data_IF_989323490936
#
_entry.id   IF_989323490936
#
_cell.length_a   1.000
_cell.length_b   1.000
_cell.length_c   1.000
_cell.angle_alpha   90.00
_cell.angle_beta   90.00
_cell.angle_gamma   90.00
#
_symmetry.space_group_name_H-M   'P 1'
#
loop_
_entity.id
_entity.type
_entity.pdbx_description
1 polymer ?
#
# COMPACT_ATOMS: atom_id res chain seq x y z
N UNK A 1 20.25 -23.45 -29.48
CA UNK A 1 19.90 -21.84 -29.68
C UNK A 1 18.50 -22.27 -28.40
N UNK A 2 18.34 -21.95 -27.38
CA UNK A 2 17.65 -22.27 -26.95
C UNK A 2 17.02 -20.58 -26.86
N UNK A 3 15.53 -20.61 -27.08
CA UNK A 3 14.64 -18.98 -27.28
C UNK A 3 14.02 -18.94 -26.17
N UNK A 4 14.71 -18.02 -25.11
CA UNK A 4 14.55 -17.84 -23.80
C UNK A 4 13.11 -16.69 -24.12
N UNK A 5 11.99 -17.60 -23.97
CA UNK A 5 10.86 -16.81 -24.06
C UNK A 5 10.46 -16.27 -22.53
N UNK A 6 11.18 -14.59 -23.00
CA UNK A 6 10.61 -13.90 -21.46
C UNK A 6 8.85 -14.01 -21.09
N UNK A 7 8.46 -14.47 -20.27
CA UNK A 7 7.62 -14.65 -20.38
C UNK A 7 6.77 -13.03 -19.49
N UNK A 8 6.09 -12.71 -21.00
CA UNK A 8 5.39 -11.12 -20.11
C UNK A 8 4.69 -11.52 -19.01
N UNK A 9 5.08 -10.61 -17.92
CA UNK A 9 4.70 -11.10 -16.39
C UNK A 9 3.03 -9.93 -16.07
N UNK A 10 2.09 -10.65 -16.70
CA UNK A 10 0.82 -9.74 -16.56
C UNK A 10 0.50 -10.57 -15.19
N UNK A 11 -0.61 -8.90 -14.48
CA UNK A 11 -1.21 -9.27 -13.34
C UNK A 11 -2.66 -10.52 -13.63
N UNK A 12 -3.16 -11.18 -12.79
CA UNK A 12 -4.08 -12.11 -12.72
C UNK A 12 -5.18 -11.93 -12.86
N UNK A 13 -6.24 -12.05 -13.39
CA UNK A 13 -7.72 -11.76 -12.82
C UNK A 13 -8.29 -12.21 -11.97
N UNK A 14 -9.04 -12.00 -10.76
CA UNK A 14 -9.87 -12.74 -10.00
C UNK A 14 -11.37 -12.25 -9.94
N UNK A 15 -12.17 -12.74 -9.82
CA UNK A 15 -13.92 -12.29 -9.78
C UNK A 15 -14.00 -11.63 -8.27
N UNK A 16 -14.38 -10.50 -8.48
CA UNK A 16 -15.10 -9.81 -7.22
C UNK A 16 -16.24 -8.93 -6.83
N UNK A 17 -17.16 -9.26 -5.82
CA UNK A 17 -18.13 -9.08 -5.40
C UNK A 17 -17.99 -7.73 -4.42
N UNK A 18 -18.29 -6.75 -4.89
CA UNK A 18 -18.17 -5.20 -4.10
C UNK A 18 -19.02 -4.76 -3.29
N UNK A 19 -20.19 -5.68 -3.26
CA UNK A 19 -21.04 -5.24 -1.87
C UNK A 19 -21.49 -6.86 -1.33
N UNK A 20 -20.89 -7.67 -1.63
CA UNK A 20 -20.91 -8.93 -1.68
C UNK A 20 -22.21 -10.12 -2.01
N UNK A 21 -22.10 -11.19 -1.46
CA UNK A 21 -22.67 -12.26 -2.29
C UNK A 21 -24.50 -12.11 -2.24
N UNK A 22 -25.25 -11.93 -2.91
CA UNK A 22 -26.38 -11.65 -2.60
C UNK A 22 -27.19 -10.14 -3.07
N UNK A 23 -25.95 -9.04 -2.99
CA UNK A 23 -26.31 -7.30 -3.01
C UNK A 23 -26.49 -7.16 -4.76
N UNK A 24 -26.18 -6.44 -4.74
CA UNK A 24 -27.10 -5.47 -6.06
C UNK A 24 -25.66 -5.39 -6.98
N UNK A 25 -24.90 -4.84 -7.05
CA UNK A 25 -23.61 -4.91 -7.24
C UNK A 25 -23.69 -6.70 -8.31
N UNK A 26 -22.71 -6.65 -9.49
CA UNK A 26 -22.67 -7.56 -9.58
C UNK A 26 -20.89 -8.12 -9.78
N UNK A 27 -20.74 -9.03 -9.08
CA UNK A 27 -19.56 -10.08 -9.32
C UNK A 27 -18.82 -9.84 -10.55
N UNK A 28 -17.76 -9.12 -10.71
CA UNK A 28 -16.81 -8.82 -12.07
C UNK A 28 -15.25 -9.64 -11.93
N UNK A 29 -14.43 -9.42 -13.40
CA UNK A 29 -13.77 -9.53 -13.64
C UNK A 29 -12.59 -8.37 -13.22
N UNK A 30 -11.61 -8.28 -11.74
CA UNK A 30 -10.49 -7.54 -11.97
C UNK A 30 -9.12 -7.75 -11.42
N UNK A 31 -8.48 -6.49 -11.24
CA UNK A 31 -6.82 -7.44 -10.87
C UNK A 31 -6.46 -5.87 -10.32
N UNK A 32 -6.95 -4.81 -10.12
CA UNK A 32 -6.70 -3.66 -9.56
C UNK A 32 -7.50 -2.90 -9.08
N UNK A 33 -7.36 -2.36 -7.86
CA UNK A 33 -7.91 -1.73 -7.22
C UNK A 33 -7.50 0.14 -7.03
N UNK A 34 -8.23 1.21 -7.38
CA UNK A 34 -7.45 2.69 -7.17
C UNK A 34 -8.09 3.23 -6.21
N UNK A 35 -7.40 3.41 -5.25
CA UNK A 35 -8.02 4.15 -4.01
C UNK A 35 -8.22 5.67 -4.31
N UNK A 36 -8.69 6.31 -3.59
CA UNK A 36 -8.93 7.70 -3.42
C UNK A 36 -7.50 7.98 -2.93
N UNK A 37 -7.13 9.54 -3.13
CA UNK A 37 -6.53 10.21 -2.13
C UNK A 37 -6.61 9.97 -0.99
N UNK A 38 -5.97 9.53 -0.26
CA UNK A 38 -5.62 9.73 1.50
C UNK A 38 -4.07 9.50 2.24
N UNK A 39 -4.15 9.47 3.13
CA UNK A 39 -3.18 9.89 4.32
C UNK A 39 -2.24 8.51 4.94
N UNK A 40 -1.03 8.92 4.77
CA UNK A 40 0.37 7.78 5.86
C UNK A 40 0.96 8.94 6.82
N UNK A 41 1.49 8.05 7.36
CA UNK A 41 2.05 8.80 8.51
C UNK A 41 3.42 7.94 8.74
N UNK A 42 4.98 8.23 9.04
CA UNK A 42 5.85 8.01 9.06
C UNK A 42 6.23 8.48 10.59
N UNK A 43 5.95 7.45 11.69
CA UNK A 43 5.91 7.09 12.79
C UNK A 43 7.16 7.13 13.39
N UNK A 44 8.10 8.12 13.94
CA UNK A 44 9.79 8.03 14.10
C UNK A 44 10.25 8.37 12.84
N UNK A 45 9.59 8.32 11.88
CA UNK A 45 10.36 8.35 10.32
C UNK A 45 11.47 9.37 10.28
N UNK A 46 11.47 11.08 11.00
CA UNK A 46 12.61 11.64 10.47
C UNK A 46 13.45 11.51 11.77
N UNK A 47 12.69 10.58 13.24
CA UNK A 47 14.12 10.54 14.22
C UNK A 47 14.76 8.98 13.45
N UNK A 48 14.42 8.14 12.37
CA UNK A 48 15.38 7.43 11.95
C UNK A 48 16.13 8.20 10.79
N UNK A 49 15.49 9.38 9.90
CA UNK A 49 16.73 9.35 9.30
C UNK A 49 17.93 10.43 9.39
N UNK A 50 17.65 11.30 10.87
CA UNK A 50 18.31 11.87 11.82
C UNK A 50 19.47 11.04 12.00
N UNK A 51 19.20 9.98 12.59
CA UNK A 51 19.76 8.82 13.27
C UNK A 51 21.04 8.22 12.39
N UNK A 52 20.36 8.07 11.14
CA UNK A 52 21.51 6.96 9.38
C UNK A 52 22.44 8.49 9.59
N UNK A 53 22.07 9.58 8.98
CA UNK A 53 22.41 11.12 9.34
C UNK A 53 24.18 11.23 9.92
N UNK A 54 24.00 10.92 11.08
CA UNK A 54 24.75 10.93 12.52
C UNK A 54 25.34 9.88 13.01
N UNK A 55 25.00 8.55 12.35
CA UNK A 55 26.07 7.67 13.05
C UNK A 55 25.73 6.53 11.54
N UNK A 56 25.40 6.61 10.58
CA UNK A 56 25.39 5.76 9.30
C UNK A 56 23.90 4.83 9.44
N UNK A 57 23.04 4.78 10.76
CA UNK A 57 22.57 3.48 10.71
C UNK A 57 21.09 4.14 11.41
N UNK A 58 19.90 3.64 10.44
CA UNK A 58 18.33 4.53 10.60
C UNK A 58 18.21 3.36 11.75
N UNK A 59 17.03 4.32 13.02
CA UNK A 59 16.05 3.36 13.59
C UNK A 59 15.06 3.13 12.79
N UNK A 60 14.40 1.44 13.97
CA UNK A 60 13.24 1.43 13.23
C UNK A 60 11.97 2.21 13.28
N UNK A 61 11.16 2.51 12.43
CA UNK A 61 9.94 3.46 12.57
C UNK A 61 9.37 2.48 11.61
N UNK A 62 7.45 3.37 12.30
CA UNK A 62 6.23 2.79 11.62
C UNK A 62 5.41 3.35 10.15
N UNK A 63 5.40 3.30 9.37
CA UNK A 63 4.67 3.67 8.12
C UNK A 63 3.19 3.16 8.24
N UNK A 64 2.09 4.40 8.71
CA UNK A 64 0.78 3.82 8.38
C UNK A 64 -0.02 4.21 6.89
N UNK A 65 -0.98 3.48 7.01
CA UNK A 65 -1.47 3.82 5.83
C UNK A 65 -2.82 3.90 5.81
N UNK A 66 -3.94 4.92 5.52
CA UNK A 66 -5.24 4.68 5.22
C UNK A 66 -5.52 5.51 4.14
N UNK A 67 -6.82 5.03 3.52
CA UNK A 67 -7.46 5.18 1.97
C UNK A 67 -8.94 4.93 2.04
N UNK A 68 -9.83 5.10 1.16
CA UNK A 68 -10.66 4.41 0.05
C UNK A 68 -10.62 3.85 -0.77
N UNK A 69 -11.44 3.03 -1.18
CA UNK A 69 -11.51 2.62 -2.30
C UNK A 69 -12.04 3.64 -3.21
N UNK A 70 -11.55 4.18 -4.67
CA UNK A 70 -11.81 4.72 -5.22
C UNK A 70 -12.71 4.06 -6.80
N UNK A 71 -11.81 3.46 -7.08
CA UNK A 71 -12.28 2.79 -8.57
C UNK A 71 -11.62 1.20 -8.81
N UNK A 72 -12.53 0.48 -9.39
CA UNK A 72 -12.30 -0.91 -9.65
C UNK A 72 -11.90 -0.71 -11.34
N UNK A 73 -10.76 -1.24 -11.28
CA UNK A 73 -10.60 -1.24 -12.82
C UNK A 73 -10.05 -2.89 -13.47
N UNK A 74 -11.05 -3.17 -14.58
CA UNK A 74 -11.01 -4.84 -15.46
C UNK A 74 -9.36 -4.90 -15.50
N UNK A 75 -9.10 -6.22 -16.05
CA UNK A 75 -7.92 -6.64 -16.68
C UNK A 75 -7.53 -5.96 -18.51
N UNK A 76 -8.78 -5.18 -18.48
CA UNK A 76 -8.90 -3.98 -19.81
C UNK A 76 -8.41 -2.95 -19.84
N UNK A 77 -7.91 -2.33 -18.29
CA UNK A 77 -8.11 -1.08 -17.91
C UNK A 77 -9.82 -0.10 -17.99
N UNK A 78 -10.64 -0.52 -17.95
CA UNK A 78 -12.10 -0.33 -17.45
C UNK A 78 -12.26 -0.34 -16.73
N UNK A 79 -12.91 0.82 -16.17
CA UNK A 79 -13.77 1.34 -14.50
C UNK A 79 -14.99 0.84 -15.06
N UNK A 80 -14.84 -0.07 -14.01
CA UNK A 80 -16.27 -1.27 -13.35
C UNK A 80 -16.64 -0.98 -12.12
N UNK A 81 -16.16 0.05 -11.48
CA UNK A 81 -16.81 0.68 -10.41
C UNK A 81 -18.44 1.10 -10.21
N UNK A 82 -18.94 -0.12 -9.43
CA UNK A 82 -20.35 0.11 -9.22
C UNK A 82 -21.15 1.26 -8.96
N UNK A 83 -21.42 2.17 -8.90
CA UNK A 83 -22.53 3.37 -8.72
C UNK A 83 -22.59 3.16 -7.28
N UNK A 84 -23.09 1.90 -6.58
CA UNK A 84 -23.27 2.13 -5.23
C UNK A 84 -21.73 2.77 -4.30
N UNK A 85 -20.81 2.56 -4.78
CA UNK A 85 -19.15 2.77 -4.06
C UNK A 85 -19.40 3.67 -3.87
N UNK A 86 -18.58 4.01 -2.34
CA UNK A 86 -19.05 5.54 -1.54
C UNK A 86 -20.14 6.60 -1.39
N UNK A 87 -21.09 5.63 -1.77
CA UNK A 87 -22.59 6.06 -1.59
C UNK A 87 -23.48 5.43 -0.78
N UNK A 88 -23.90 3.73 -0.76
CA UNK A 88 -24.77 2.99 0.22
C UNK A 88 -23.71 2.42 0.63
N UNK A 89 -22.66 2.14 0.27
CA UNK A 89 -21.40 1.58 1.13
C UNK A 89 -19.98 2.24 0.75
N UNK A 90 -18.69 1.80 1.61
CA UNK A 90 -17.71 2.04 1.25
C UNK A 90 -16.81 0.73 0.99
N UNK A 91 -15.68 0.81 0.61
CA UNK A 91 -14.54 -0.62 0.74
C UNK A 91 -13.62 0.71 1.32
N UNK A 92 -12.75 0.17 2.69
CA UNK A 92 -11.39 0.82 2.70
C UNK A 92 -10.12 0.52 3.12
N UNK A 93 -9.47 0.80 2.88
CA UNK A 93 -7.70 -0.09 3.21
C UNK A 93 -7.39 0.84 4.79
N UNK A 94 -6.66 -0.24 5.30
CA UNK A 94 -5.63 0.16 6.33
C UNK A 94 -4.51 -0.15 6.11
N UNK A 95 -2.96 0.09 6.74
CA UNK A 95 -2.23 -1.06 6.53
C UNK A 95 -1.41 -0.24 7.51
N UNK A 96 0.08 -0.85 8.33
CA UNK A 96 1.03 -0.84 9.16
C UNK A 96 2.25 -1.60 8.91
N UNK A 97 3.06 -0.95 8.42
CA UNK A 97 4.53 -1.64 8.22
C UNK A 97 5.81 -1.28 8.61
N UNK A 98 6.97 -1.57 9.14
CA UNK A 98 8.03 -1.34 9.75
C UNK A 98 9.21 -0.87 8.80
N UNK A 99 10.08 0.49 8.84
CA UNK A 99 10.62 0.66 8.13
C UNK A 99 11.84 0.75 8.66
N UNK A 100 13.09 1.19 7.95
CA UNK A 100 14.61 1.62 8.62
C UNK A 100 15.05 2.32 7.17
N UNK A 101 15.75 3.70 7.59
CA UNK A 101 16.77 4.28 6.82
C UNK A 101 17.54 3.52 6.50
N UNK A 102 17.47 3.28 4.83
CA UNK A 102 18.92 2.72 4.41
C UNK A 102 19.69 3.52 3.87
N UNK A 103 19.01 4.93 3.43
CA UNK A 103 20.21 6.04 2.53
C UNK A 103 19.23 7.28 3.20
N UNK A 104 20.13 8.35 3.41
CA UNK A 104 19.81 9.96 3.67
C UNK A 104 20.96 10.63 3.32
N UNK A 105 20.70 11.90 3.08
CA UNK A 105 21.40 13.03 2.70
C UNK A 105 20.67 14.21 3.11
N UNK A 106 21.63 15.37 3.46
CA UNK A 106 20.84 16.88 3.25
C UNK A 106 21.05 17.60 2.47
N UNK A 107 21.88 17.12 1.32
CA UNK A 107 21.99 17.75 -0.16
C UNK A 107 20.91 17.69 -0.63
N UNK A 108 21.10 18.65 -1.53
CA UNK A 108 19.89 18.98 -2.32
C UNK A 108 18.31 19.35 -2.27
N UNK A 109 18.26 19.85 -0.90
CA UNK A 109 16.50 19.60 -0.33
C UNK A 109 16.80 18.52 0.72
N UNK A 110 17.59 17.14 0.38
CA UNK A 110 17.18 16.19 1.57
C UNK A 110 16.39 14.76 0.44
N UNK A 111 17.05 13.86 0.78
CA UNK A 111 16.53 12.83 -0.22
C UNK A 111 16.67 11.89 0.77
N UNK A 112 15.86 10.32 1.28
CA UNK A 112 15.59 9.77 1.83
C UNK A 112 15.20 8.53 1.65
N UNK A 113 15.74 7.37 1.41
CA UNK A 113 14.91 6.36 1.03
C UNK A 113 15.08 4.77 2.32
N UNK A 114 14.10 4.15 2.20
CA UNK A 114 13.90 3.40 3.43
C UNK A 114 13.23 1.89 2.40
N UNK A 115 13.76 1.16 3.53
CA UNK A 115 13.43 -1.01 3.79
C UNK A 115 12.73 -1.21 4.98
N UNK A 116 11.85 -2.14 4.26
CA UNK A 116 11.23 -2.83 4.98
C UNK A 116 12.00 -3.73 6.20
N UNK A 117 11.62 -3.26 7.63
CA UNK A 117 12.32 -4.48 8.77
C UNK A 117 11.20 -5.29 9.09
N UNK A 118 11.79 -7.03 8.42
CA UNK A 118 11.51 -7.62 8.72
C UNK A 118 10.95 -8.37 9.95
N UNK A 119 10.25 -9.43 10.10
CA UNK A 119 9.39 -9.97 11.08
C UNK A 119 9.05 -9.29 12.07
N UNK A 120 8.70 -7.47 11.83
CA UNK A 120 7.98 -6.36 12.38
C UNK A 120 6.17 -6.56 12.40
N UNK A 121 5.93 -5.47 12.95
CA UNK A 121 3.96 -5.37 12.40
C UNK A 121 4.18 -4.87 11.37
N UNK A 122 3.96 -5.65 10.50
CA UNK A 122 3.39 -5.87 8.87
C UNK A 122 1.81 -6.23 8.53
N UNK A 123 1.12 -5.23 8.53
CA UNK A 123 -0.24 -5.91 7.84
C UNK A 123 -0.82 -4.76 7.16
N UNK A 124 -1.90 -5.35 6.45
CA UNK A 124 -2.85 -4.62 5.29
C UNK A 124 -4.13 -4.98 5.77
N UNK A 125 -4.97 -4.57 5.77
CA UNK A 125 -6.57 -5.28 5.91
C UNK A 125 -7.24 -3.98 5.13
N UNK A 126 -8.45 -4.75 4.25
CA UNK A 126 -9.50 -4.28 3.30
C UNK A 126 -11.09 -4.63 4.00
N UNK A 127 -11.60 -3.31 4.15
CA UNK A 127 -13.02 -3.44 4.84
C UNK A 127 -14.23 -3.43 4.21
N UNK A 128 -15.29 -3.97 4.06
CA UNK A 128 -16.26 -3.47 3.75
C UNK A 128 -17.28 -2.76 4.79
N UNK A 129 -17.70 -1.48 4.55
CA UNK A 129 -18.61 -1.25 5.55
C UNK A 129 -20.38 -0.48 4.52
N UNK A 130 -21.07 -1.00 5.45
CA UNK A 130 -22.15 -0.89 4.57
C UNK A 130 -23.06 0.51 5.11
N UNK A 131 -22.22 1.19 5.62
CA UNK A 131 -22.66 2.86 5.74
C UNK A 131 -20.91 3.23 6.11
N UNK A 132 -21.45 4.28 4.72
CA UNK A 132 -20.62 5.18 3.97
C UNK A 132 -19.77 6.04 5.44
N UNK A 133 -19.03 5.84 5.98
CA UNK A 133 -18.31 7.47 7.11
C UNK A 133 -16.81 7.63 7.43
N UNK A 134 -16.14 7.04 6.35
CA UNK A 134 -14.74 7.08 6.79
C UNK A 134 -14.82 8.77 6.59
N UNK A 135 -13.67 9.32 7.45
CA UNK A 135 -13.44 10.35 7.61
C UNK A 135 -12.07 10.58 7.58
N UNK A 136 -11.70 11.39 6.61
CA UNK A 136 -10.36 12.06 6.42
C UNK A 136 -9.76 12.59 7.24
N UNK A 137 -10.41 13.50 7.16
CA UNK A 137 -9.77 14.40 8.79
C UNK A 137 -10.25 14.56 10.11
N UNK A 138 -11.01 13.45 10.00
CA UNK A 138 -10.60 12.82 11.41
C UNK A 138 -10.09 11.49 12.10
N UNK A 139 -9.76 10.88 11.01
CA UNK A 139 -8.81 9.61 10.56
C UNK A 139 -9.79 8.43 11.03
N UNK A 140 -10.89 8.60 10.97
CA UNK A 140 -11.84 7.70 11.95
C UNK A 140 -12.88 6.65 10.23
N UNK A 141 -13.62 5.67 10.99
CA UNK A 141 -14.13 4.68 9.90
C UNK A 141 -13.39 3.90 8.69
N UNK A 142 -11.81 3.90 8.88
CA UNK A 142 -11.32 2.84 7.74
C UNK A 142 -11.18 1.70 8.33
N UNK A 143 -11.62 1.41 9.50
CA UNK A 143 -11.56 -0.30 9.95
C UNK A 143 -12.61 -0.56 10.94
N UNK A 144 -14.18 0.00 10.83
CA UNK A 144 -15.10 -0.50 11.82
C UNK A 144 -16.30 -1.40 10.72
N UNK A 145 -16.11 -1.87 9.59
CA UNK A 145 -16.53 -2.64 8.47
C UNK A 145 -16.25 -3.91 8.74
N UNK A 146 -16.63 -4.86 7.73
CA UNK A 146 -16.58 -6.27 7.94
C UNK A 146 -15.02 -6.23 7.13
N UNK A 147 -14.45 -7.11 7.60
CA UNK A 147 -12.51 -7.36 7.52
C UNK A 147 -13.22 -7.96 5.73
N UNK A 148 -12.75 -7.96 4.98
CA UNK A 148 -12.74 -8.90 3.47
C UNK A 148 -11.48 -8.84 2.84
N UNK A 149 -10.05 -8.92 3.44
CA UNK A 149 -9.23 -9.10 2.84
C UNK A 149 -8.17 -8.45 4.00
N UNK A 150 -7.30 -9.55 4.52
CA UNK A 150 -6.19 -8.93 4.96
C UNK A 150 -4.47 -9.87 4.54
N UNK A 151 -3.54 -8.94 5.04
CA UNK A 151 -2.42 -9.53 4.30
C UNK A 151 -1.02 -9.13 5.30
N UNK A 152 0.04 -9.26 5.11
CA UNK A 152 1.72 -9.28 6.08
C UNK A 152 2.12 -8.63 4.76
N UNK A 153 2.71 -7.20 4.83
CA UNK A 153 3.73 -6.83 3.93
C UNK A 153 5.04 -7.63 4.32
N UNK A 154 5.62 -7.78 3.00
CA UNK A 154 6.78 -8.97 2.96
C UNK A 154 7.56 -8.14 2.24
N UNK A 155 7.99 -7.18 1.37
CA UNK A 155 8.78 -6.41 1.02
C UNK A 155 8.31 -4.44 0.58
N UNK A 156 8.98 -3.88 1.32
CA UNK A 156 8.71 -2.28 1.06
C UNK A 156 10.51 -1.47 0.34
N UNK A 157 10.06 -0.69 -0.37
CA UNK A 157 11.20 0.10 -0.96
C UNK A 157 9.82 1.68 -1.04
N UNK A 158 10.73 2.52 -0.31
CA UNK A 158 10.12 3.79 -0.10
C UNK A 158 10.98 5.03 -0.19
N UNK A 159 10.80 6.32 -0.67
CA UNK A 159 11.81 7.48 -0.76
C UNK A 159 10.79 8.52 -0.69
N UNK A 160 11.69 9.02 -0.57
CA UNK A 160 10.85 10.91 -0.08
C UNK A 160 11.70 12.14 -0.35
N UNK A 161 11.53 12.64 -1.09
CA UNK A 161 12.21 13.84 -1.48
C UNK A 161 11.87 15.57 -0.67
N UNK A 162 12.31 16.32 -0.06
CA UNK A 162 12.02 17.62 -0.03
C UNK A 162 12.80 18.15 -1.06
N UNK A 163 11.49 18.92 -2.20
CA UNK A 163 11.53 19.70 -3.30
C UNK A 163 11.90 21.51 -2.64
N UNK A 164 11.36 21.65 -1.65
CA UNK A 164 11.26 23.38 -1.37
C UNK A 164 11.23 23.22 0.55
N UNK A 165 12.03 23.78 0.94
CA UNK A 165 11.70 24.36 2.73
C UNK A 165 11.30 25.45 2.76
N UNK A 166 10.30 26.19 1.58
CA UNK A 166 9.85 27.16 1.97
C UNK A 166 7.99 26.59 2.49
N UNK A 167 8.19 27.28 3.72
CA UNK A 167 6.88 26.47 4.13
C UNK A 167 5.41 26.87 3.78
N UNK A 168 4.46 26.12 3.53
CA UNK A 168 3.15 26.32 3.13
C UNK A 168 2.30 25.80 4.06
N UNK A 169 0.52 25.74 3.87
CA UNK A 169 -0.16 25.45 4.76
C UNK A 169 -0.26 23.91 4.60
N UNK A 170 -0.03 23.22 5.43
CA UNK A 170 0.00 21.27 5.74
C UNK A 170 -1.02 20.99 4.65
N UNK A 171 -2.30 21.93 5.17
CA UNK A 171 -3.70 21.55 4.53
C UNK A 171 -3.99 23.41 3.65
N UNK A 172 -4.38 22.63 2.31
CA UNK A 172 -4.63 23.62 1.13
C UNK A 172 -6.16 22.98 0.46
N UNK A 173 -6.84 21.88 0.81
CA UNK A 173 -7.62 21.20 0.69
C UNK A 173 -9.24 21.27 1.15
N UNK A 174 -10.07 21.82 -0.04
CA UNK A 174 -11.17 22.74 0.55
C UNK A 174 -11.43 24.06 0.31
N UNK A 175 -9.95 24.48 0.36
CA UNK A 175 -9.74 26.25 0.78
C UNK A 175 -9.31 26.49 2.44
N UNK A 176 -9.75 24.95 2.90
CA UNK A 176 -9.61 25.26 4.80
C UNK A 176 -8.30 24.99 5.11
N UNK A 177 -7.97 25.68 6.25
CA UNK A 177 -6.78 24.74 6.94
C UNK A 177 -7.47 24.72 8.20
N UNK A 178 -7.31 23.15 8.26
CA UNK A 178 -7.48 22.51 8.91
C UNK A 178 -6.67 22.35 10.52
N UNK A 179 -5.02 22.81 10.62
CA UNK A 179 -3.96 22.70 10.99
C UNK A 179 -3.27 23.62 10.89
N UNK A 180 -4.06 24.92 11.77
CA UNK A 180 -2.97 26.30 11.07
C UNK A 180 -1.84 26.62 12.29
N UNK A 181 -1.78 25.83 13.31
CA UNK A 181 -0.14 26.06 13.72
C UNK A 181 0.70 24.82 13.24
N UNK A 182 0.25 24.22 12.14
CA UNK A 182 1.58 23.46 11.15
C UNK A 182 1.15 23.88 10.08
N UNK A 183 2.96 23.90 9.48
CA UNK A 183 2.91 24.29 8.04
C UNK A 183 3.33 22.99 7.36
N UNK A 184 3.79 22.89 6.39
CA UNK A 184 4.50 21.82 5.25
C UNK A 184 5.91 22.40 4.66
N UNK A 185 6.71 21.49 4.50
CA UNK A 185 7.60 21.63 3.43
C UNK A 185 6.93 21.00 2.36
N UNK A 186 7.39 21.73 0.78
CA UNK A 186 6.92 21.20 -0.42
C UNK A 186 8.21 19.60 -0.58
N UNK A 187 7.31 18.55 -1.35
CA UNK A 187 8.32 16.77 -1.56
C UNK A 187 7.73 16.03 -2.18
N UNK A 188 7.40 14.99 -2.61
CA UNK A 188 7.09 14.24 -3.06
C UNK A 188 8.35 13.22 -3.26
N UNK A 189 7.56 11.81 -2.93
CA UNK A 189 7.86 10.24 -2.69
C UNK A 189 7.34 9.33 -3.68
N UNK A 190 7.34 8.38 -3.38
CA UNK A 190 7.07 6.78 -3.43
C UNK A 190 7.47 5.80 -2.52
N UNK A 191 6.32 4.79 -2.33
CA UNK A 191 6.29 3.34 -1.73
C UNK A 191 5.87 2.46 -2.80
N UNK A 192 6.67 1.28 -2.48
CA UNK A 192 6.32 0.34 -3.30
C UNK A 192 6.00 -1.10 -2.65
N UNK A 193 4.81 -1.50 -2.47
CA UNK A 193 4.82 -2.71 -1.30
C UNK A 193 4.59 -3.72 -2.06
N UNK A 194 5.11 -4.97 -1.22
CA UNK A 194 4.51 -6.56 -1.72
C UNK A 194 3.84 -7.06 -0.74
N UNK A 195 3.31 -7.46 -0.28
CA UNK A 195 2.59 -8.15 0.19
C UNK A 195 2.11 -9.72 -0.04
N UNK A 196 1.89 -10.51 1.11
CA UNK A 196 1.09 -12.00 0.85
C UNK A 196 -0.13 -11.84 1.47
N UNK A 197 -1.42 -11.87 0.74
CA UNK A 197 -2.67 -12.20 1.35
C UNK A 197 -2.85 -13.48 2.57
N UNK A 198 -3.38 -13.11 3.88
CA UNK A 198 -3.49 -14.07 4.80
C UNK A 198 -5.06 -14.47 4.78
N UNK A 199 -5.94 -13.80 4.49
CA UNK A 199 -7.33 -14.24 4.46
C UNK A 199 -8.42 -13.48 3.54
N UNK A 200 -9.44 -13.76 3.36
CA UNK A 200 -9.98 -13.26 1.56
C UNK A 200 -11.65 -13.76 2.11
N UNK A 201 -12.30 -13.01 1.97
CA UNK A 201 -14.08 -13.11 2.42
C UNK A 201 -14.74 -13.72 1.21
N UNK A 202 -15.08 -15.30 0.84
CA UNK A 202 -15.82 -15.55 -0.36
C UNK A 202 -16.51 -15.29 -0.66
N UNK A 203 -17.87 -13.98 -0.18
CA UNK A 203 -18.82 -13.61 -0.05
C UNK A 203 -18.52 -12.36 -1.29
N UNK A 204 -16.98 -11.55 -1.45
CA UNK A 204 -16.17 -10.76 -2.09
C UNK A 204 -15.27 -11.19 -2.76
N UNK A 205 -14.72 -12.03 -2.31
CA UNK A 205 -13.58 -13.03 -3.51
C UNK A 205 -14.11 -14.01 -3.73
N UNK A 206 -15.05 -14.04 -5.48
CA UNK A 206 -15.82 -15.10 -5.48
C UNK A 206 -15.13 -16.35 -6.42
N UNK A 207 -13.97 -15.73 -6.64
CA UNK A 207 -13.49 -16.99 -7.74
C UNK A 207 -11.98 -15.95 -8.02
N UNK A 208 -10.51 -16.92 -7.95
CA UNK A 208 -9.08 -16.64 -8.49
C UNK A 208 -8.81 -15.86 -7.46
N UNK A 209 -9.02 -15.06 -6.82
CA UNK A 209 -8.04 -15.06 -5.43
C UNK A 209 -8.04 -15.72 -3.96
N UNK A 210 -6.91 -16.00 -3.73
CA UNK A 210 -6.65 -16.89 -2.53
C UNK A 210 -5.67 -16.34 -1.48
N UNK A 211 -5.62 -16.96 -0.39
CA UNK A 211 -4.45 -16.95 0.49
C UNK A 211 -3.61 -17.41 -0.43
N UNK A 212 -1.71 -16.34 0.07
CA UNK A 212 -0.66 -16.63 -0.31
C UNK A 212 -0.65 -15.72 -1.76
N UNK A 213 -1.72 -14.68 -2.60
CA UNK A 213 -1.86 -14.17 -3.17
C UNK A 213 -0.41 -13.27 -3.08
N UNK A 214 0.16 -12.26 -4.22
CA UNK A 214 1.28 -11.41 -3.98
C UNK A 214 0.27 -9.97 -4.49
N UNK A 215 -0.10 -9.11 -3.61
CA UNK A 215 -0.78 -7.93 -3.52
C UNK A 215 0.67 -6.84 -3.86
N UNK A 216 0.39 -5.97 -4.97
CA UNK A 216 1.22 -5.31 -5.31
C UNK A 216 0.86 -3.87 -5.21
N UNK A 217 1.43 -2.95 -4.29
CA UNK A 217 0.87 -1.51 -3.72
C UNK A 217 1.72 -0.86 -4.42
N UNK A 218 1.25 0.66 -4.77
CA UNK A 218 2.43 1.79 -5.23
C UNK A 218 1.72 2.91 -4.58
N UNK A 219 2.54 3.92 -4.09
CA UNK A 219 1.74 4.92 -3.59
C UNK A 219 2.60 5.88 -3.91
N UNK A 220 1.99 7.38 -4.83
CA UNK A 220 2.52 8.74 -4.54
C UNK A 220 2.42 9.21 -3.36
N UNK A 221 3.60 9.89 -3.24
CA UNK A 221 3.57 10.92 -1.71
C UNK A 221 3.65 12.00 -1.79
N UNK A 222 2.86 12.52 -1.24
CA UNK A 222 2.88 14.42 -1.61
C UNK A 222 3.17 14.91 -0.33
N UNK A 223 3.96 16.69 -0.46
CA UNK A 223 3.47 17.11 0.44
C UNK A 223 3.14 18.76 -0.12
N UNK A 224 2.34 19.55 0.25
CA UNK A 224 1.39 19.66 1.54
C UNK A 224 0.10 18.71 1.21
N UNK A 225 -0.67 18.99 1.53
CA UNK A 225 -2.23 18.63 1.33
C UNK A 225 -2.80 18.74 0.90
N UNK A 226 -3.48 18.91 -0.65
CA UNK A 226 -4.01 19.16 -1.97
C UNK A 226 -5.11 19.24 -2.12
N UNK A 227 -5.41 17.56 -1.94
CA UNK A 227 -6.57 16.39 -2.55
C UNK A 227 -7.33 15.76 -1.42
N UNK A 228 -6.43 15.62 -0.36
CA UNK A 228 -7.31 15.45 0.87
C UNK A 228 -7.22 16.12 2.39
N UNK A 229 -8.04 16.03 3.53
CA UNK A 229 -7.68 16.45 4.76
C UNK A 229 -6.67 15.56 5.19
N UNK A 230 -5.54 16.21 5.93
CA UNK A 230 -4.61 15.45 6.74
C UNK A 230 -5.15 14.67 8.01
N UNK A 231 -5.26 13.50 8.17
CA UNK A 231 -6.18 12.62 9.61
C UNK A 231 -5.38 13.20 10.71
N UNK A 232 -6.03 13.22 11.50
CA UNK A 232 -6.11 13.56 13.32
C UNK A 232 -5.62 11.82 14.10
N UNK A 233 -6.23 10.96 13.36
CA UNK A 233 -6.48 9.59 14.12
C UNK A 233 -5.96 8.28 12.60
N UNK A 234 -4.95 7.40 13.30
CA UNK A 234 -4.88 6.51 12.54
C UNK A 234 -4.59 4.89 13.22
N UNK A 235 -4.67 3.95 12.63
CA UNK A 235 -4.96 2.54 13.43
C UNK A 235 -3.50 2.08 13.32
N UNK A 236 -2.99 1.56 14.81
CA UNK A 236 -1.71 1.10 15.26
C UNK A 236 -1.81 -0.31 15.33
N UNK A 237 -3.05 -1.09 14.97
CA UNK A 237 -3.20 -2.31 15.09
C UNK A 237 -4.11 -2.79 14.48
N UNK A 238 -3.93 -4.40 13.85
CA UNK A 238 -4.90 -4.94 13.07
C UNK A 238 -5.98 -5.28 13.89
N UNK A 239 -7.23 -6.05 13.02
CA UNK A 239 -8.05 -6.99 13.24
C UNK A 239 -9.27 -5.78 13.98
N UNK A 240 -9.56 -4.66 13.30
CA UNK A 240 -10.17 -3.32 13.40
C UNK A 240 -10.40 -2.76 14.91
N UNK A 241 -8.67 -2.54 15.32
CA UNK A 241 -8.35 -1.92 16.57
C UNK A 241 -8.98 -0.04 16.23
N UNK A 242 -9.23 0.54 17.18
CA UNK A 242 -9.94 1.47 17.05
C UNK A 242 -8.38 2.59 16.99
N UNK A 243 -9.22 3.44 16.07
CA UNK A 243 -8.03 4.19 15.61
C UNK A 243 -7.58 5.27 16.96
N UNK A 244 -5.78 5.90 16.45
CA UNK A 244 -5.54 6.32 18.45
C UNK A 244 -5.34 7.95 17.33
N UNK A 245 -5.41 8.83 17.85
CA UNK A 245 -5.12 10.70 17.67
C UNK A 245 -3.31 10.44 17.29
N UNK A 246 -2.62 10.29 16.20
CA UNK A 246 -1.45 10.56 15.63
C UNK A 246 -0.91 11.87 14.47
N UNK A 247 -0.45 11.90 14.18
CA UNK A 247 0.57 13.26 13.18
C UNK A 247 -0.45 14.21 13.75
N UNK A 248 -1.09 14.93 12.34
CA UNK A 248 -1.39 16.33 12.98
C UNK A 248 -2.31 16.36 14.11
N UNK A 249 -3.25 15.22 14.67
CA UNK A 249 -4.18 15.39 15.53
C UNK A 249 -3.28 15.22 16.94
N UNK A 250 -1.92 14.94 16.67
CA UNK A 250 -1.39 16.01 18.15
C UNK A 250 -0.60 17.21 18.49
N UNK A 251 -1.23 17.83 17.13
CA UNK A 251 -0.44 19.23 17.09
C UNK A 251 1.03 18.93 16.81
N UNK A 252 1.70 20.03 17.08
CA UNK A 252 2.85 20.21 16.80
C UNK A 252 3.91 19.28 17.48
N UNK A 253 3.59 18.56 18.61
CA UNK A 253 4.26 17.27 19.21
C UNK A 253 4.80 16.10 18.39
N UNK A 254 4.11 16.03 17.20
CA UNK A 254 4.13 15.10 15.73
C UNK A 254 4.84 15.23 14.94
N UNK A 255 4.57 16.67 14.37
CA UNK A 255 5.00 17.06 13.28
C UNK A 255 5.95 18.08 12.99
N UNK A 256 6.28 18.90 14.24
CA UNK A 256 6.25 19.38 14.54
C UNK A 256 5.50 21.11 14.45
N UNK A 257 6.28 22.19 14.02
CA UNK A 257 5.39 23.28 13.33
C UNK A 257 5.83 23.29 12.27
N UNK A 258 6.76 22.30 11.12
CA UNK A 258 6.81 22.24 9.69
C UNK A 258 6.78 21.07 9.81
N UNK A 259 5.79 20.29 8.94
CA UNK A 259 6.08 19.05 8.77
C UNK A 259 6.69 18.71 7.73
N UNK A 260 7.67 17.18 7.58
CA UNK A 260 8.78 17.39 6.99
C UNK A 260 9.80 17.48 7.26
N UNK A 261 9.97 19.15 7.78
CA UNK A 261 11.40 19.80 8.05
C UNK A 261 12.16 18.51 8.92
N UNK A 262 13.46 18.72 8.17
CA UNK A 262 14.30 17.78 8.83
C UNK A 262 14.69 18.01 10.25
N UNK A 263 14.72 17.46 11.43
CA UNK A 263 14.84 17.00 12.46
C UNK A 263 15.75 17.70 13.40
N UNK A 264 15.97 18.93 13.88
CA UNK A 264 16.56 19.57 14.31
C UNK A 264 17.74 20.76 13.10
N UNK A 265 16.96 20.99 12.26
CA UNK A 265 16.43 22.14 11.27
C UNK A 265 15.70 23.26 11.74
N UNK A 266 15.68 24.37 10.65
CA UNK A 266 14.76 24.98 10.70
C UNK A 266 14.25 25.43 9.13
N UNK A 267 12.65 25.37 8.72
CA UNK A 267 11.92 25.87 7.61
C UNK A 267 11.52 26.71 7.51
N UNK A 268 11.79 27.79 6.95
CA UNK A 268 10.64 29.06 6.98
C UNK A 268 10.80 29.52 8.37
N UNK A 269 11.83 29.23 9.48
CA UNK A 269 12.02 29.69 10.76
C UNK A 269 10.44 28.87 11.91
N UNK A 270 10.16 27.87 11.23
CA UNK A 270 9.26 26.44 12.22
C UNK A 270 10.62 25.59 12.01
N UNK A 271 10.57 24.47 12.85
CA UNK A 271 11.13 23.40 13.34
C UNK A 271 10.01 21.97 12.90
N UNK A 272 11.14 20.85 12.66
CA UNK A 272 10.08 19.56 12.14
C UNK A 272 10.84 18.83 13.48
N UNK A 273 8.83 17.47 13.29
CA UNK A 273 9.14 16.79 14.34
C UNK A 273 9.52 15.61 13.96
N UNK A 274 9.69 14.53 15.22
CA UNK A 274 9.84 13.30 14.83
C UNK A 274 9.28 12.66 13.95
N UNK A 275 8.07 12.83 13.23
CA UNK A 275 7.43 12.23 12.45
C UNK A 275 7.09 12.83 11.14
N UNK A 276 6.47 12.36 9.90
CA UNK A 276 6.08 12.92 8.61
C UNK A 276 4.41 12.56 8.44
N UNK A 277 3.66 13.14 8.23
CA UNK A 277 2.57 13.27 7.73
C UNK A 277 2.34 13.69 5.93
N UNK A 278 2.00 12.64 5.29
CA UNK A 278 2.10 12.63 3.27
C UNK A 278 0.29 12.18 3.18
N UNK A 279 0.16 12.96 1.90
CA UNK A 279 -1.24 13.10 1.22
C UNK A 279 -0.10 11.41 0.59
N UNK A 280 -1.28 10.62 0.02
CA UNK A 280 -1.00 9.29 -0.69
C UNK A 280 -1.80 9.47 -1.77
N UNK A 281 -1.42 8.76 -3.20
CA UNK A 281 -2.12 8.20 -3.99
C UNK A 281 -1.90 7.23 -4.17
N UNK A 282 -3.00 5.66 -3.84
CA UNK A 282 -2.63 4.48 -3.80
C UNK A 282 -3.08 3.68 -4.79
N UNK A 283 -2.83 3.08 -5.38
CA UNK A 283 -2.91 1.54 -6.24
C UNK A 283 -2.81 0.38 -6.25
N UNK A 284 -3.60 -0.72 -6.08
CA UNK A 284 -3.30 -2.03 -5.55
C UNK A 284 -3.77 -2.90 -6.56
N UNK A 285 -2.48 -3.82 -6.95
CA UNK A 285 -2.76 -4.82 -8.43
C UNK A 285 -2.67 -6.15 -7.38
N UNK A 286 -3.17 -7.44 -8.19
CA UNK A 286 -3.19 -8.63 -7.72
C UNK A 286 -2.46 -9.56 -8.87
N UNK A 287 -1.62 -10.73 -7.90
CA UNK A 287 -0.57 -11.47 -8.68
C UNK A 287 -1.47 -12.80 -8.08
N UNK A 288 -1.78 -13.74 -8.59
CA UNK A 288 -2.20 -15.01 -8.38
C UNK A 288 -0.90 -15.72 -8.12
N UNK A 289 -0.61 -16.75 -7.08
CA UNK A 289 0.94 -17.14 -6.88
C UNK A 289 0.45 -18.41 -7.84
N UNK A 290 1.24 -18.02 -9.21
CA UNK A 290 1.15 -19.32 -10.18
C UNK A 290 1.46 -20.90 -9.47
N UNK A 291 0.20 -21.38 -9.48
CA UNK A 291 0.40 -22.95 -9.16
C UNK A 291 1.31 -22.97 -10.30
N UNK A 292 2.66 -23.87 -9.61
CA UNK A 292 3.39 -24.54 -9.97
C UNK A 292 2.54 -25.54 -10.98
N UNK A 293 3.03 -25.36 -12.45
CA UNK A 293 2.05 -26.39 -13.51
C UNK A 293 2.25 -27.86 -12.97
N UNK A 294 1.17 -28.25 -12.43
CA UNK A 294 0.59 -29.57 -12.18
C UNK A 294 0.87 -30.35 -13.84
N UNK A 295 1.51 -32.15 -12.75
CA UNK A 295 2.78 -31.83 -13.60
C UNK A 295 2.01 -33.39 -15.12
N UNK A 296 1.95 -32.37 -16.10
CA UNK A 296 1.49 -32.67 -17.56
C UNK A 296 2.80 -32.43 -18.20
N UNK A 297 4.27 -32.05 -18.06
CA UNK A 297 5.37 -32.31 -18.09
C UNK A 297 6.01 -33.43 -17.83
N UNK A 298 5.83 -33.74 -16.49
CA UNK A 298 6.44 -35.04 -15.98
C UNK A 298 5.67 -36.35 -16.68
N UNK A 299 4.42 -36.38 -16.95
CA UNK A 299 3.71 -37.30 -18.14
C UNK A 299 4.38 -37.57 -19.29
N UNK A 300 4.82 -36.66 -19.72
CA UNK A 300 5.34 -36.09 -21.23
C UNK A 300 6.94 -36.60 -21.54
N UNK A 301 8.14 -37.09 -20.48
CA UNK A 301 9.15 -37.19 -20.36
C UNK A 301 8.66 -38.78 -19.94
N UNK A 302 7.71 -38.92 -18.91
CA UNK A 302 7.83 -40.86 -18.54
C UNK A 302 6.79 -41.10 -19.67
N UNK A 303 6.05 -40.63 -21.11
CA UNK A 303 5.48 -41.33 -22.07
C UNK A 303 6.73 -41.56 -23.30
N UNK A 304 7.50 -40.07 -23.39
CA UNK A 304 8.57 -40.29 -24.12
C UNK A 304 9.24 -41.45 -24.66
N UNK A 305 10.66 -41.97 -23.19
CA UNK A 305 11.13 -42.72 -22.77
C UNK A 305 10.46 -44.02 -23.25
N UNK A 306 9.15 -44.44 -23.18
CA UNK A 306 8.50 -45.71 -22.84
C UNK A 306 8.38 -45.98 -24.95
N UNK A 307 8.32 -44.95 -25.13
CA UNK A 307 7.89 -45.34 -26.52
C UNK A 307 9.85 -45.49 -27.56
N UNK A 308 10.60 -44.42 -26.70
CA UNK A 308 11.73 -44.68 -27.16
C UNK A 308 12.68 -46.68 -26.73
N UNK A 309 12.00 -47.16 -25.37
CA UNK A 309 12.39 -48.17 -25.24
C UNK A 309 11.93 -49.49 -26.02
N UNK A 310 10.53 -48.94 -26.54
CA UNK A 310 9.91 -50.07 -27.10
C UNK A 310 10.99 -49.63 -28.43
N UNK A 311 11.02 -49.17 -29.55
CA UNK A 311 11.57 -48.93 -30.93
C UNK A 311 13.13 -49.18 -30.80
N UNK A 312 13.72 -49.32 -29.53
CA UNK A 312 15.19 -49.71 -29.48
C UNK A 312 14.91 -51.39 -29.29
N UNK A 313 13.64 -52.23 -29.06
CA UNK A 313 13.61 -53.48 -28.76
C UNK A 313 13.54 -54.07 -30.11
N UNK A 314 12.89 -53.53 -31.21
CA UNK A 314 12.44 -53.77 -32.41
C UNK A 314 14.04 -53.65 -32.69
N UNK A 315 14.85 -53.08 -33.40
CA UNK A 315 15.79 -52.54 -33.68
C UNK A 315 16.73 -54.11 -33.44
N UNK A 316 17.04 -54.23 -32.18
CA UNK A 316 17.60 -55.08 -31.62
C UNK A 316 17.23 -56.83 -31.80
N UNK A 317 16.49 -56.82 -33.12
CA UNK A 317 15.98 -58.53 -33.52
C UNK A 317 16.05 -58.70 -34.65
N UNK A 318 17.09 -57.43 -35.19
CA UNK A 318 17.58 -58.29 -36.92
C UNK A 318 18.86 -58.87 -37.37
#
# INVERSE_FOLDING_TARGET
LALSVAASVQADPFTFDPDGGGGAATAQSTNTFDYQPGNALAVGGQTSVASFISTGTGTTFSTLFQARLGSILSPTNADITPASLNNTFEITIVSRFQETTNFATTAAGGIASFTLVPGGVNFIEVYFDPTPDANSLAGTGFNDGTLIMSGTVTAANSNFQVTSTTPQNLDSFGGTDNYPAIDSVTGNGSTQLQGSVNFVDPAFFTQGLAAFALTLFNTSQVLPFNEVDPSAMFVFASGGAAPVTAGAGTGVGSLGTVNGCFLGTTCGGGSGGPDVQFQTDANQTFRLQQKIPEPSSLLLFGSGLIGLATLIRRIAKK
#
